data_IF_456353297823
#
_entry.id   IF_456353297823
#
_cell.length_a   1.000
_cell.length_b   1.000
_cell.length_c   1.000
_cell.angle_alpha   90.00
_cell.angle_beta   90.00
_cell.angle_gamma   90.00
#
_symmetry.space_group_name_H-M   'P 1'
#
loop_
_entity.id
_entity.type
_entity.pdbx_description
1 polymer ?
#
# COMPACT_ATOMS: atom_id res chain seq x y z
N UNK A 1 -18.11 12.42 -5.25
CA UNK A 1 -18.00 11.05 -5.09
C UNK A 1 -15.83 11.09 -5.13
N UNK A 2 -15.12 10.38 -4.59
CA UNK A 2 -14.00 10.19 -4.33
C UNK A 2 -13.26 8.88 -5.40
N UNK A 3 -11.92 8.99 -5.84
CA UNK A 3 -11.03 8.52 -7.09
C UNK A 3 -10.01 8.19 -5.98
N UNK A 4 -9.69 6.81 -6.01
CA UNK A 4 -8.09 6.08 -5.03
C UNK A 4 -7.19 5.69 -6.73
N UNK A 5 -6.00 6.59 -6.25
CA UNK A 5 -5.62 5.74 -7.46
C UNK A 5 -3.93 5.26 -6.30
N UNK A 6 -2.71 4.10 -7.32
CA UNK A 6 -2.12 3.43 -6.00
C UNK A 6 -1.09 4.06 -6.68
N UNK A 7 0.08 4.24 -6.13
CA UNK A 7 1.54 4.28 -6.11
C UNK A 7 2.25 3.03 -6.14
N UNK A 8 3.13 2.66 -6.95
CA UNK A 8 3.75 1.33 -6.71
C UNK A 8 5.01 1.11 -6.89
N UNK A 9 5.27 0.14 -6.57
CA UNK A 9 6.71 -0.57 -6.51
C UNK A 9 7.23 -0.91 -7.72
N UNK A 10 8.53 0.00 -8.59
CA UNK A 10 9.17 -0.45 -9.55
C UNK A 10 9.95 -1.78 -9.36
N UNK A 11 10.28 -1.70 -8.22
CA UNK A 11 11.40 -3.03 -7.89
C UNK A 11 10.64 -3.95 -7.68
N UNK A 12 11.22 -5.03 -8.29
CA UNK A 12 10.76 -6.63 -7.65
C UNK A 12 11.28 -7.13 -6.22
N UNK A 13 12.00 -6.60 -5.82
CA UNK A 13 12.08 -6.57 -4.18
C UNK A 13 13.46 -5.56 -3.61
N UNK A 14 12.53 -4.80 -2.90
CA UNK A 14 13.18 -3.57 -2.28
C UNK A 14 12.81 -2.98 -0.64
N UNK A 15 13.58 -2.90 -0.10
CA UNK A 15 13.14 -2.27 1.06
C UNK A 15 13.06 -0.31 0.97
N UNK A 16 11.31 -0.44 1.72
CA UNK A 16 11.44 0.78 1.85
C UNK A 16 11.58 1.78 2.80
N UNK A 17 12.62 2.55 2.24
CA UNK A 17 13.08 3.76 3.35
C UNK A 17 12.62 4.34 4.08
N UNK A 18 11.33 5.45 2.96
CA UNK A 18 10.68 6.48 3.23
C UNK A 18 9.81 6.72 1.88
N UNK A 19 8.49 6.99 2.37
CA UNK A 19 8.07 7.18 1.53
C UNK A 19 7.43 9.19 2.07
N UNK A 20 7.65 9.78 0.65
CA UNK A 20 7.49 11.31 1.22
C UNK A 20 6.11 11.43 0.54
N UNK A 21 5.23 12.20 1.20
CA UNK A 21 3.37 12.55 1.19
C UNK A 21 3.18 13.80 0.99
N UNK A 22 3.95 14.55 1.64
CA UNK A 22 3.95 15.90 1.89
C UNK A 22 3.25 16.58 0.11
N UNK A 23 4.22 16.51 -0.75
CA UNK A 23 4.23 16.98 -2.03
C UNK A 23 2.51 16.46 -2.64
N UNK A 24 2.02 15.24 -2.17
CA UNK A 24 0.62 14.69 -2.80
C UNK A 24 -0.25 15.50 -2.35
N UNK A 25 -0.13 15.16 -0.54
CA UNK A 25 -1.48 16.32 0.42
C UNK A 25 -1.66 17.72 -0.21
N UNK A 26 -0.68 18.27 -0.87
CA UNK A 26 -0.84 19.53 -0.45
C UNK A 26 -1.51 19.85 -2.49
N UNK A 27 -1.63 19.05 -3.12
CA UNK A 27 -2.29 18.99 -3.98
C UNK A 27 -3.70 19.34 -4.31
N UNK A 28 -4.63 20.89 -4.67
CA UNK A 28 -5.88 20.56 -4.70
C UNK A 28 -6.50 19.04 -4.61
N UNK A 29 -7.52 19.47 -4.49
CA UNK A 29 -8.47 17.65 -4.54
C UNK A 29 -7.88 16.47 -4.19
N UNK A 30 -6.88 16.80 -3.97
CA UNK A 30 -6.71 15.47 -2.59
C UNK A 30 -6.72 15.56 -0.98
N UNK A 31 -7.82 14.88 -1.09
CA UNK A 31 -8.96 14.82 0.01
C UNK A 31 -7.85 13.33 1.42
N UNK A 32 -6.87 12.67 0.86
CA UNK A 32 -6.24 11.88 1.76
C UNK A 32 -4.89 11.32 1.05
N UNK A 33 -4.00 11.06 1.55
CA UNK A 33 -3.07 10.23 0.77
C UNK A 33 -2.25 9.08 2.20
N UNK A 34 -2.50 7.99 2.03
CA UNK A 34 -2.25 7.02 2.97
C UNK A 34 -1.20 6.06 2.37
N UNK A 35 0.00 5.49 3.47
CA UNK A 35 0.80 4.71 3.62
C UNK A 35 0.56 3.58 4.36
N UNK A 36 1.62 2.77 4.56
CA UNK A 36 0.71 1.64 5.42
C UNK A 36 1.39 2.24 7.13
N UNK A 37 2.07 3.16 7.35
CA UNK A 37 2.05 3.57 8.38
C UNK A 37 0.62 3.57 9.20
N UNK A 38 -0.17 4.30 8.13
CA UNK A 38 -1.66 4.67 8.74
C UNK A 38 -2.58 3.35 8.61
N UNK A 39 -2.67 2.25 7.74
CA UNK A 39 -3.02 1.11 7.61
C UNK A 39 -2.82 0.12 8.84
N UNK A 40 -1.57 0.08 9.57
CA UNK A 40 -1.94 -0.76 10.32
C UNK A 40 -2.54 -0.60 11.66
N UNK A 41 -2.88 0.57 12.38
CA UNK A 41 -3.94 0.96 13.05
C UNK A 41 -5.15 0.54 12.56
N UNK A 42 -5.86 0.18 11.74
CA UNK A 42 -7.20 0.03 10.92
C UNK A 42 -7.64 -1.28 9.98
N UNK A 43 -6.33 -2.35 9.42
CA UNK A 43 -6.55 -2.88 8.31
C UNK A 43 -5.57 -3.69 8.87
N UNK A 44 -5.94 -5.39 9.29
CA UNK A 44 -4.90 -6.44 9.17
C UNK A 44 -4.83 -7.24 7.90
N UNK A 45 -3.36 -7.37 7.71
CA UNK A 45 -2.98 -8.28 6.22
C UNK A 45 -3.64 -9.42 6.41
N UNK A 46 -3.89 -9.91 5.27
CA UNK A 46 -4.35 -10.86 4.35
C UNK A 46 -3.54 -12.24 4.75
N UNK A 47 -4.39 -12.95 5.07
CA UNK A 47 -3.55 -14.22 5.46
C UNK A 47 -4.10 -15.50 4.66
N UNK A 48 -3.77 -15.53 3.56
CA UNK A 48 -4.11 -16.53 3.16
C UNK A 48 -4.15 -18.34 3.91
N UNK A 49 -5.10 -19.14 3.61
CA UNK A 49 -5.36 -20.37 4.42
C UNK A 49 -5.40 -21.36 3.51
N UNK A 50 -4.82 -21.95 4.02
CA UNK A 50 -4.78 -23.93 2.85
C UNK A 50 -4.86 -25.39 4.30
N UNK A 51 -5.88 -25.96 4.06
CA UNK A 51 -6.04 -26.96 4.76
C UNK A 51 -4.84 -28.44 4.05
N UNK A 52 -4.52 -28.61 5.03
CA UNK A 52 -3.18 -29.73 4.83
C UNK A 52 -1.60 -29.57 5.44
N UNK A 53 -0.70 -30.35 5.44
CA UNK A 53 0.41 -30.10 5.78
C UNK A 53 1.40 -29.39 4.91
N UNK A 54 2.23 -28.47 5.02
CA UNK A 54 3.54 -28.02 4.32
C UNK A 54 2.97 -27.07 3.96
N UNK A 55 1.73 -26.16 3.93
CA UNK A 55 1.39 -24.89 3.85
C UNK A 55 2.05 -23.97 4.51
N UNK A 56 2.86 -22.68 4.18
CA UNK A 56 3.58 -21.93 5.21
C UNK A 56 2.42 -20.48 5.35
N UNK A 57 1.38 -20.23 5.49
CA UNK A 57 0.76 -18.72 5.85
C UNK A 57 1.73 -17.70 5.46
N UNK A 58 1.63 -16.54 4.55
CA UNK A 58 2.32 -15.61 4.74
C UNK A 58 1.30 -14.73 4.62
N UNK A 59 1.50 -13.49 5.38
CA UNK A 59 0.84 -12.03 5.74
C UNK A 59 0.85 -10.79 4.07
N UNK A 60 -0.39 -10.59 3.89
CA UNK A 60 -0.52 -9.51 2.34
C UNK A 60 -0.85 -8.71 2.85
N UNK A 61 -0.03 -7.52 3.22
CA UNK A 61 -0.69 -6.35 3.96
C UNK A 61 -1.18 -5.75 2.48
N UNK A 62 -1.86 -4.30 2.51
CA UNK A 62 -2.95 -3.69 1.53
C UNK A 62 -2.11 -3.06 1.22
N UNK A 63 -1.04 -2.24 1.76
CA UNK A 63 -0.13 -1.99 0.97
C UNK A 63 1.58 -2.63 2.02
N UNK A 64 2.67 -2.44 0.75
CA UNK A 64 3.92 -2.69 1.40
C UNK A 64 4.30 -2.11 2.36
N UNK A 65 4.78 -3.07 3.39
CA UNK A 65 4.98 -2.53 4.73
C UNK A 65 6.52 -3.03 4.43
N UNK A 66 7.61 -1.75 4.67
CA UNK A 66 8.98 -1.75 5.03
C UNK A 66 9.86 -2.41 4.22
N UNK A 67 9.15 -3.64 3.07
CA UNK A 67 9.62 -4.01 1.98
C UNK A 67 8.70 -4.26 0.92
N UNK A 68 9.18 -3.96 -0.56
CA UNK A 68 8.03 -3.96 -1.18
C UNK A 68 9.01 -5.94 -1.93
N UNK A 69 7.75 -6.62 -2.27
CA UNK A 69 8.37 -8.02 -2.53
C UNK A 69 7.83 -8.84 -3.74
N UNK A 70 7.27 -7.35 -5.05
CA UNK A 70 6.98 -7.72 -5.98
C UNK A 70 6.70 -6.57 -6.91
N UNK A 71 7.42 -6.25 -8.51
CA UNK A 71 7.21 -5.18 -9.14
C UNK A 71 5.74 -5.23 -9.27
N UNK A 72 4.98 -3.88 -8.85
CA UNK A 72 3.26 -3.80 -9.22
C UNK A 72 3.04 -3.70 -7.43
N UNK A 73 3.43 -4.12 -6.70
CA UNK A 73 3.29 -4.06 -5.40
C UNK A 73 2.65 -2.39 -4.56
N UNK A 74 1.40 -2.14 -4.22
CA UNK A 74 1.07 -0.77 -3.89
C UNK A 74 2.06 -0.47 -2.50
N UNK A 75 2.50 0.52 -2.51
CA UNK A 75 3.27 1.49 -1.67
C UNK A 75 2.69 2.34 -1.10
N UNK A 76 1.65 3.09 -1.65
CA UNK A 76 0.91 4.48 -0.90
C UNK A 76 -0.35 4.12 -2.25
N UNK A 77 -1.48 4.81 -1.38
CA UNK A 77 -2.80 5.59 -2.07
C UNK A 77 -2.87 6.94 -2.03
N UNK A 78 -3.69 7.53 -3.19
CA UNK A 78 -4.05 9.05 -3.11
C UNK A 78 -5.51 8.77 -3.28
N UNK A 79 -6.17 9.42 -2.11
CA UNK A 79 -7.15 9.80 -2.63
C UNK A 79 -7.84 11.10 -3.02
N UNK A 80 -8.81 11.62 -4.11
CA UNK A 80 -8.78 12.54 -4.81
C UNK A 80 -10.33 13.00 -5.25
N UNK A 81 -10.75 14.15 -5.73
CA UNK A 81 -11.96 14.74 -6.36
C UNK A 81 -12.08 13.95 -7.85
N UNK A 82 -10.79 13.83 -8.29
CA UNK A 82 -11.03 13.41 -9.23
C UNK A 82 -9.45 12.64 -9.65
N UNK A 83 -9.94 11.51 -10.41
CA UNK A 83 -8.86 10.39 -11.30
C UNK A 83 -7.20 11.50 -12.01
N UNK A 84 -6.44 11.31 -11.45
CA UNK A 84 -5.10 11.76 -13.02
C UNK A 84 -5.08 10.81 -13.90
#
# INVERSE_FOLDING_TARGET
MLSVSFARSPHAHARIDRIETAAARAVPGVALVVTAAELRAVAKPLAPRLDGAGFTATAWPALADGTARFCGEAVAAVVASSAP
#
